data_IF_305337299826
#
_entry.id   IF_305337299826
#
_cell.length_a   1.000
_cell.length_b   1.000
_cell.length_c   1.000
_cell.angle_alpha   90.00
_cell.angle_beta   90.00
_cell.angle_gamma   90.00
#
_symmetry.space_group_name_H-M   'P 1'
#
loop_
_entity.id
_entity.type
_entity.pdbx_description
1 polymer ?
#
# COMPACT_ATOMS: atom_id res chain seq x y z
N UNK A 1 22.47 -38.48 -31.52
CA UNK A 1 23.27 -37.51 -31.52
C UNK A 1 22.22 -36.29 -31.47
N UNK A 2 21.04 -36.24 -31.06
CA UNK A 2 20.56 -34.58 -31.31
C UNK A 2 19.62 -34.39 -29.92
N UNK A 3 20.37 -34.18 -28.73
CA UNK A 3 19.58 -34.11 -27.67
C UNK A 3 19.38 -33.00 -26.66
N UNK A 4 20.97 -32.01 -27.16
CA UNK A 4 21.22 -31.26 -26.36
C UNK A 4 20.81 -29.68 -26.58
N UNK A 5 20.15 -29.19 -27.33
CA UNK A 5 19.50 -27.38 -26.94
C UNK A 5 18.12 -27.16 -27.22
N UNK A 6 17.53 -28.41 -26.50
CA UNK A 6 16.16 -27.85 -25.55
C UNK A 6 16.24 -27.23 -24.49
N UNK A 7 17.29 -27.77 -23.54
CA UNK A 7 17.32 -27.17 -22.08
C UNK A 7 17.69 -25.85 -21.39
N UNK A 8 17.86 -24.95 -22.15
CA UNK A 8 18.59 -23.82 -21.57
C UNK A 8 17.52 -22.54 -22.00
N UNK A 9 16.51 -22.71 -22.47
CA UNK A 9 15.75 -21.61 -22.29
C UNK A 9 14.49 -21.05 -21.02
N UNK A 10 14.26 -22.19 -20.99
CA UNK A 10 13.27 -22.48 -19.32
C UNK A 10 14.36 -22.45 -18.04
N UNK A 11 15.62 -22.95 -17.93
CA UNK A 11 16.41 -22.92 -17.15
C UNK A 11 16.77 -21.21 -16.27
N UNK A 12 16.52 -20.23 -17.51
CA UNK A 12 17.16 -18.68 -17.01
C UNK A 12 16.45 -18.01 -16.51
N UNK A 13 14.82 -18.68 -16.87
CA UNK A 13 13.56 -17.98 -16.05
C UNK A 13 13.28 -18.25 -14.78
N UNK A 14 14.00 -19.95 -14.45
CA UNK A 14 13.43 -20.52 -13.46
C UNK A 14 14.22 -20.24 -12.43
N UNK A 15 15.63 -19.99 -12.99
CA UNK A 15 16.78 -19.59 -11.66
C UNK A 15 16.34 -18.05 -11.81
N UNK A 16 16.55 -16.97 -12.35
CA UNK A 16 15.92 -15.71 -12.11
C UNK A 16 14.74 -15.50 -10.80
N UNK A 17 13.56 -16.41 -11.24
CA UNK A 17 12.52 -16.59 -10.12
C UNK A 17 13.41 -17.45 -8.71
N UNK A 18 14.21 -17.96 -9.06
CA UNK A 18 14.32 -18.75 -7.59
C UNK A 18 15.53 -17.91 -7.45
N UNK A 19 16.47 -17.09 -7.84
CA UNK A 19 17.65 -16.44 -7.28
C UNK A 19 16.99 -15.14 -7.09
N UNK A 20 15.77 -14.64 -7.08
CA UNK A 20 14.36 -13.36 -6.33
C UNK A 20 14.08 -14.13 -5.35
N UNK A 21 13.46 -15.06 -5.75
CA UNK A 21 12.70 -16.09 -3.87
C UNK A 21 14.08 -16.18 -3.05
N UNK A 22 15.28 -16.55 -3.49
CA UNK A 22 16.46 -16.60 -2.38
C UNK A 22 16.76 -15.63 -1.89
N UNK A 23 17.25 -14.42 -2.89
CA UNK A 23 17.91 -13.04 -2.55
C UNK A 23 16.44 -12.46 -1.30
N UNK A 24 14.91 -12.84 -1.78
CA UNK A 24 14.54 -12.35 -0.77
C UNK A 24 14.46 -13.15 0.27
N UNK A 25 14.42 -14.04 0.42
CA UNK A 25 14.79 -15.12 1.42
C UNK A 25 15.99 -15.17 2.06
N UNK A 26 17.24 -14.73 1.58
CA UNK A 26 18.33 -14.33 2.21
C UNK A 26 18.25 -13.30 2.86
N UNK A 27 17.41 -12.30 2.36
CA UNK A 27 17.24 -10.64 2.28
C UNK A 27 16.32 -10.29 3.92
N UNK A 28 15.04 -11.31 4.02
CA UNK A 28 14.21 -11.58 4.90
C UNK A 28 14.57 -12.37 5.85
N UNK A 29 15.37 -13.15 5.89
CA UNK A 29 15.87 -14.40 6.57
C UNK A 29 16.12 -13.73 8.09
N UNK A 30 15.19 -14.83 8.92
CA UNK A 30 14.60 -13.71 10.20
C UNK A 30 13.79 -12.65 10.87
N UNK A 31 12.61 -13.23 9.89
CA UNK A 31 11.22 -12.89 10.14
C UNK A 31 10.73 -12.07 11.13
N UNK A 32 11.71 -12.69 12.62
CA UNK A 32 11.56 -12.49 13.78
C UNK A 32 12.59 -11.19 13.98
N UNK A 33 13.73 -11.36 13.38
CA UNK A 33 14.65 -9.62 13.86
C UNK A 33 14.15 -8.43 13.26
N UNK A 34 14.02 -7.73 14.46
CA UNK A 34 13.65 -6.26 14.37
C UNK A 34 14.49 -5.30 13.27
N UNK A 35 15.65 -6.05 13.15
CA UNK A 35 16.48 -5.04 11.45
C UNK A 35 16.28 -5.52 10.32
N UNK A 36 15.94 -7.42 9.85
CA UNK A 36 15.16 -7.22 8.77
C UNK A 36 13.74 -6.75 8.51
N UNK A 37 12.46 -6.43 9.50
CA UNK A 37 11.61 -6.06 9.26
C UNK A 37 11.55 -4.20 9.24
N UNK A 38 12.49 -3.87 9.90
CA UNK A 38 13.08 -2.11 9.51
C UNK A 38 13.27 -1.80 8.13
N UNK A 39 14.49 -3.21 7.93
CA UNK A 39 15.39 -3.05 6.77
C UNK A 39 14.06 -2.53 5.70
N UNK A 40 13.22 -4.38 5.50
CA UNK A 40 12.62 -4.24 4.10
C UNK A 40 11.12 -3.16 4.80
N UNK A 41 10.79 -2.24 5.34
CA UNK A 41 9.83 -1.11 5.52
C UNK A 41 10.98 -0.38 5.41
N UNK A 42 12.07 0.08 5.13
CA UNK A 42 13.12 1.36 5.18
C UNK A 42 13.73 1.11 3.77
N UNK A 43 13.53 -0.11 2.72
CA UNK A 43 13.50 0.06 1.43
C UNK A 43 12.37 0.15 0.16
N UNK A 44 11.73 -0.29 1.27
CA UNK A 44 10.16 -0.05 0.94
C UNK A 44 9.85 1.51 0.33
N UNK A 45 10.10 2.32 1.62
CA UNK A 45 10.22 3.91 1.49
C UNK A 45 10.78 4.47 0.65
N UNK A 46 12.16 3.61 0.83
CA UNK A 46 12.91 4.15 -0.61
C UNK A 46 12.80 4.13 -1.78
N UNK A 47 11.93 2.62 -2.61
CA UNK A 47 11.14 2.73 -3.52
C UNK A 47 10.00 3.82 -4.13
N UNK A 48 9.31 3.87 -2.81
CA UNK A 48 8.10 4.84 -3.00
C UNK A 48 8.88 6.36 -3.06
N UNK A 49 9.92 6.57 -2.59
CA UNK A 49 10.98 8.01 -2.98
C UNK A 49 10.99 8.21 -4.62
N UNK A 50 11.68 7.05 -4.77
CA UNK A 50 12.22 7.55 -6.21
C UNK A 50 11.02 6.84 -7.42
N UNK A 51 9.58 7.07 -6.56
CA UNK A 51 8.53 6.69 -7.04
C UNK A 51 8.34 5.01 -8.24
N UNK A 52 9.53 4.12 -7.93
CA UNK A 52 9.42 2.97 -7.98
C UNK A 52 8.38 2.03 -7.55
N UNK A 53 7.19 2.14 -7.82
CA UNK A 53 5.84 1.19 -7.20
C UNK A 53 5.91 -0.02 -7.25
N UNK A 54 6.16 -0.08 -8.18
CA UNK A 54 6.25 -1.83 -8.07
C UNK A 54 6.79 -2.38 -7.32
N UNK A 55 8.41 -2.16 -7.09
CA UNK A 55 9.09 -2.20 -5.83
C UNK A 55 8.83 -1.94 -4.30
N UNK A 56 7.85 -0.30 -4.31
CA UNK A 56 7.38 -0.32 -3.24
C UNK A 56 6.54 -1.32 -3.12
N UNK A 57 5.56 -1.42 -3.71
CA UNK A 57 4.09 -2.45 -4.09
C UNK A 57 4.24 -3.60 -3.08
N UNK A 58 5.32 -4.20 -4.03
CA UNK A 58 5.70 -5.68 -3.66
C UNK A 58 6.56 -5.72 -2.12
N UNK A 59 7.22 -4.85 -1.92
CA UNK A 59 7.61 -4.63 -0.23
C UNK A 59 7.25 -4.71 0.76
N UNK A 60 6.20 -3.89 0.28
CA UNK A 60 5.27 -3.65 1.19
C UNK A 60 3.92 -4.50 1.39
N UNK A 61 3.60 -4.89 0.35
CA UNK A 61 2.64 -6.52 0.76
C UNK A 61 3.51 -7.93 1.37
N UNK A 62 5.04 -7.78 1.05
CA UNK A 62 5.87 -8.36 1.89
C UNK A 62 5.51 -8.26 2.91
N UNK A 63 5.97 -7.01 3.44
CA UNK A 63 5.64 -6.79 4.85
C UNK A 63 4.62 -6.85 5.86
N UNK A 64 3.25 -6.85 5.22
CA UNK A 64 2.02 -6.68 5.79
C UNK A 64 1.71 -8.22 6.09
N UNK A 65 2.02 -8.67 4.86
CA UNK A 65 2.12 -10.53 5.13
C UNK A 65 3.09 -11.10 6.46
N UNK A 66 3.99 -10.77 6.53
CA UNK A 66 5.30 -11.62 7.22
C UNK A 66 5.67 -10.99 9.06
N UNK A 67 5.12 -9.50 9.01
CA UNK A 67 4.86 -8.70 10.15
C UNK A 67 3.90 -8.30 10.83
N UNK A 68 3.91 -8.49 11.99
CA UNK A 68 3.07 -7.65 12.97
C UNK A 68 3.44 -6.63 13.28
N UNK A 69 3.34 -5.49 13.30
CA UNK A 69 4.38 -4.05 13.66
C UNK A 69 2.97 -2.91 14.13
N UNK A 70 2.74 -2.76 15.08
CA UNK A 70 1.78 -1.96 15.46
C UNK A 70 1.70 -0.35 14.87
N UNK A 71 2.80 -0.27 14.82
CA UNK A 71 3.30 1.37 13.94
C UNK A 71 3.42 1.59 12.52
N UNK A 72 4.21 0.33 11.86
CA UNK A 72 4.60 0.28 10.83
C UNK A 72 4.02 -0.33 9.76
N UNK A 73 2.64 -1.55 10.24
CA UNK A 73 2.14 -2.62 9.37
C UNK A 73 0.56 -1.77 8.77
N UNK A 74 0.55 -0.67 9.83
CA UNK A 74 -0.62 0.38 9.70
C UNK A 74 0.03 1.09 8.19
N UNK A 75 0.96 2.01 8.71
CA UNK A 75 1.47 2.83 7.47
C UNK A 75 1.83 1.66 6.49
N UNK A 76 2.48 0.77 6.28
CA UNK A 76 2.24 -0.18 4.73
C UNK A 76 0.97 -0.33 3.97
N UNK A 77 -0.25 -0.40 5.09
CA UNK A 77 -1.51 -0.68 4.87
C UNK A 77 -1.91 0.74 3.77
N UNK A 78 -1.30 2.03 4.58
CA UNK A 78 -1.96 2.90 3.78
C UNK A 78 -1.56 3.53 2.79
N UNK A 79 0.09 3.11 2.63
CA UNK A 79 0.85 2.93 1.32
C UNK A 79 0.66 2.15 0.36
N UNK A 80 0.20 0.95 0.98
CA UNK A 80 -0.55 -0.12 -0.58
C UNK A 80 -1.98 0.67 -0.86
N UNK A 81 -2.77 1.35 -0.08
CA UNK A 81 -3.84 2.12 -0.46
C UNK A 81 -3.61 3.26 -1.86
N UNK A 82 -2.45 4.08 -1.35
CA UNK A 82 -1.72 4.96 -2.00
C UNK A 82 -1.52 4.67 -3.71
N UNK A 83 -0.48 3.78 -3.45
CA UNK A 83 0.27 2.97 -4.66
C UNK A 83 -0.64 2.67 -5.84
N UNK A 84 -2.08 1.74 -5.16
CA UNK A 84 -3.31 1.16 -5.91
C UNK A 84 -3.59 2.10 -6.28
N UNK A 85 -4.08 3.63 -5.76
CA UNK A 85 -4.67 4.80 -6.35
C UNK A 85 -3.81 5.25 -7.81
N UNK A 86 -2.79 5.71 -7.09
CA UNK A 86 -1.64 5.68 -8.09
C UNK A 86 -1.62 5.18 -9.61
N UNK A 87 -2.00 3.85 -9.21
CA UNK A 87 -2.03 3.13 -10.42
C UNK A 87 -3.40 2.72 -11.29
N UNK A 88 -4.70 3.50 -10.42
CA UNK A 88 -5.47 3.51 -10.94
C UNK A 88 -6.53 2.29 -10.68
N UNK A 89 -5.89 1.52 -10.01
CA UNK A 89 -6.60 0.48 -8.79
C UNK A 89 -7.21 0.27 -7.93
N UNK A 90 -8.89 1.26 -8.23
CA UNK A 90 -9.48 1.78 -6.90
C UNK A 90 -9.99 0.69 -6.23
N UNK A 91 -10.25 -0.41 -6.39
CA UNK A 91 -11.31 -1.55 -5.59
C UNK A 91 -10.16 -2.12 -4.85
N UNK A 92 -8.79 -2.36 -4.96
CA UNK A 92 -7.62 -2.77 -4.55
C UNK A 92 -7.41 -1.60 -3.03
N UNK A 93 -7.21 -0.53 -4.00
CA UNK A 93 -6.78 0.84 -2.38
C UNK A 93 -8.15 0.84 -1.91
N UNK A 94 -9.11 0.44 -2.08
CA UNK A 94 -10.22 0.53 -1.05
C UNK A 94 -10.16 -0.36 -0.13
N UNK A 95 -9.62 -1.31 -0.54
CA UNK A 95 -9.64 -2.53 0.56
C UNK A 95 -8.72 -2.58 1.48
N UNK A 96 -6.83 -1.93 0.32
CA UNK A 96 -6.09 -1.34 1.73
C UNK A 96 -6.37 -0.40 2.68
N UNK A 97 -7.30 0.42 2.59
CA UNK A 97 -7.50 1.81 3.53
C UNK A 97 -8.57 0.80 4.43
N UNK A 98 -9.43 0.04 3.70
CA UNK A 98 -10.37 -0.23 5.10
C UNK A 98 -9.45 -1.70 5.44
N UNK A 99 -8.87 -2.16 5.43
CA UNK A 99 -7.72 -2.98 6.14
C UNK A 99 -7.17 -2.01 7.27
N UNK A 100 -6.60 -1.47 6.64
CA UNK A 100 -6.24 -0.02 7.83
C UNK A 100 -6.74 0.52 8.84
N UNK A 101 -8.31 0.64 8.36
CA UNK A 101 -9.22 1.50 9.46
C UNK A 101 -9.75 0.33 10.15
N UNK A 102 -9.83 -0.94 9.98
CA UNK A 102 -11.09 -2.03 10.70
C UNK A 102 -9.72 -2.67 11.23
N UNK A 103 -8.49 -2.55 11.37
CA UNK A 103 -7.67 -3.72 11.45
C UNK A 103 -6.89 -2.95 13.10
N UNK A 104 -6.75 -1.31 12.70
CA UNK A 104 -6.40 -0.37 13.19
C UNK A 104 -7.04 1.12 13.37
N UNK A 105 -8.27 1.01 14.25
CA UNK A 105 -9.08 1.74 14.04
C UNK A 105 -8.47 3.23 15.45
N UNK A 106 -7.75 3.21 15.93
CA UNK A 106 -6.90 3.77 16.75
C UNK A 106 -5.87 4.30 16.23
N UNK A 107 -5.21 4.25 15.23
CA UNK A 107 -4.07 4.95 13.98
C UNK A 107 -4.08 6.23 13.45
N UNK A 108 -2.97 7.06 13.92
CA UNK A 108 -3.54 8.52 13.29
C UNK A 108 -3.59 8.72 12.08
N UNK A 109 -3.68 7.61 10.84
CA UNK A 109 -3.63 7.78 9.91
C UNK A 109 -5.18 7.65 9.65
N UNK A 110 -6.05 7.17 10.28
CA UNK A 110 -7.50 6.69 9.75
C UNK A 110 -8.06 8.08 9.27
N UNK A 111 -8.25 9.36 9.88
CA UNK A 111 -8.62 10.39 9.46
C UNK A 111 -8.61 10.49 7.86
N UNK A 112 -7.19 10.63 7.68
CA UNK A 112 -7.02 10.45 6.42
C UNK A 112 -7.13 9.28 4.90
N UNK A 113 -7.12 8.14 6.12
CA UNK A 113 -7.40 6.84 5.22
C UNK A 113 -9.15 6.86 4.77
N UNK A 114 -9.82 7.69 5.32
CA UNK A 114 -11.41 8.00 5.17
C UNK A 114 -11.51 9.12 4.13
N UNK A 115 -10.43 9.64 4.33
CA UNK A 115 -10.86 10.93 2.93
C UNK A 115 -10.05 10.35 1.33
N UNK A 116 -8.84 9.49 1.86
CA UNK A 116 -8.81 9.36 0.51
C UNK A 116 -9.68 7.87 -0.25
N UNK A 117 -10.35 7.26 0.93
CA UNK A 117 -11.50 6.62 0.25
C UNK A 117 -12.45 7.80 -0.52
N UNK A 118 -12.85 8.50 0.01
CA UNK A 118 -13.19 9.76 -0.75
C UNK A 118 -13.00 9.92 -1.75
N UNK A 119 -11.54 10.04 -2.18
CA UNK A 119 -11.06 10.64 -3.48
C UNK A 119 -11.05 9.63 -3.77
N UNK A 120 -11.12 8.50 -4.09
CA UNK A 120 -11.61 6.96 -4.76
C UNK A 120 -12.97 6.97 -5.12
N UNK A 121 -13.86 7.68 -4.74
CA UNK A 121 -15.45 7.74 -5.12
C UNK A 121 -15.28 8.84 -5.82
N UNK A 122 -14.64 10.00 -6.05
CA UNK A 122 -14.67 11.07 -6.61
C UNK A 122 -13.69 10.75 -8.30
N UNK A 123 -12.32 10.15 -8.09
CA UNK A 123 -11.98 9.38 -9.02
C UNK A 123 -12.87 8.11 -9.90
N UNK A 124 -13.85 7.93 -9.13
CA UNK A 124 -15.04 6.65 -10.21
C UNK A 124 -16.15 7.79 -10.44
N UNK A 125 -16.22 8.80 -10.41
CA UNK A 125 -17.25 9.54 -11.06
C UNK A 125 -18.00 9.20 -9.92
N UNK A 126 -18.02 8.79 -8.51
CA UNK A 126 -19.47 9.02 -7.99
C UNK A 126 -19.23 10.00 -6.43
N UNK A 127 -19.77 11.19 -6.90
CA UNK A 127 -19.29 12.51 -6.48
C UNK A 127 -20.61 12.61 -5.05
N UNK A 128 -21.79 11.67 -5.22
CA UNK A 128 -22.26 11.34 -3.96
C UNK A 128 -21.93 10.57 -3.05
N UNK A 129 -21.39 9.61 -3.22
CA UNK A 129 -20.26 8.75 -2.07
C UNK A 129 -18.88 9.36 -1.51
N UNK A 130 -19.01 10.06 -2.69
CA UNK A 130 -17.18 11.36 -1.95
C UNK A 130 -18.13 12.51 -1.05
N UNK A 131 -19.25 12.96 -1.02
CA UNK A 131 -19.10 13.76 -0.67
C UNK A 131 -19.81 13.72 0.85
N UNK A 132 -20.45 12.13 1.06
CA UNK A 132 -20.57 11.78 2.29
C UNK A 132 -19.13 11.28 3.20
N UNK A 133 -18.55 10.62 2.26
CA UNK A 133 -17.42 10.59 2.86
C UNK A 133 -16.07 11.43 3.47
N UNK A 134 -16.54 12.59 2.53
CA UNK A 134 -15.87 14.00 3.23
C UNK A 134 -16.38 14.57 4.53
N UNK A 135 -17.79 14.56 3.94
CA UNK A 135 -18.89 14.94 5.35
C UNK A 135 -18.41 14.22 6.88
N UNK A 136 -18.23 13.18 6.53
CA UNK A 136 -18.07 11.75 7.74
C UNK A 136 -16.85 12.55 8.09
N UNK A 137 -15.64 12.64 7.54
CA UNK A 137 -14.60 13.17 8.01
C UNK A 137 -14.24 14.46 8.67
N UNK A 138 -15.32 15.28 7.80
CA UNK A 138 -15.04 16.69 8.52
C UNK A 138 -15.57 17.03 10.28
N UNK A 139 -16.83 15.43 9.73
CA UNK A 139 -17.45 15.45 11.43
C UNK A 139 -17.51 14.92 12.39
N UNK A 140 -16.36 13.63 11.93
CA UNK A 140 -15.85 12.42 13.16
C UNK A 140 -14.07 13.90 13.63
N UNK A 141 -13.40 13.86 12.98
CA UNK A 141 -12.62 14.39 12.69
C UNK A 141 -11.91 15.88 12.69
N UNK A 142 -13.02 16.56 13.39
CA UNK A 142 -12.57 18.29 12.99
C UNK A 142 -11.42 18.61 13.31
N UNK A 143 -10.71 18.24 14.14
CA UNK A 143 -9.13 18.85 14.07
C UNK A 143 -7.92 18.90 13.54
N UNK A 144 -8.66 17.22 12.23
CA UNK A 144 -7.23 16.98 11.77
C UNK A 144 -7.19 17.40 10.62
N UNK A 145 -6.24 17.85 10.24
CA UNK A 145 -5.76 17.79 8.78
C UNK A 145 -6.16 17.37 7.10
N UNK A 146 -6.55 16.35 7.77
CA UNK A 146 -7.67 14.92 6.51
C UNK A 146 -9.32 16.14 7.00
N UNK A 147 -9.76 16.81 7.76
CA UNK A 147 -10.83 17.36 7.57
C UNK A 147 -11.20 18.48 7.20
N UNK A 148 -9.70 19.11 6.75
CA UNK A 148 -9.20 20.87 6.46
C UNK A 148 -9.34 20.59 4.64
N UNK A 149 -8.69 19.52 4.42
CA UNK A 149 -8.25 18.86 2.73
C UNK A 149 -10.19 18.43 2.52
N UNK A 150 -10.87 17.63 3.03
CA UNK A 150 -11.92 17.23 3.00
C UNK A 150 -13.23 18.61 2.51
N UNK A 151 -13.23 19.48 3.60
CA UNK A 151 -13.59 20.64 3.68
C UNK A 151 -13.47 21.13 2.47
N UNK A 152 -12.04 21.41 1.87
CA UNK A 152 -11.85 22.23 0.77
C UNK A 152 -12.27 21.52 -0.39
N UNK A 153 -12.53 20.45 -0.93
CA UNK A 153 -12.89 19.98 -1.74
C UNK A 153 -14.34 20.05 -2.03
N UNK A 154 -14.91 19.65 -0.35
CA UNK A 154 -16.57 19.95 -0.28
C UNK A 154 -16.98 21.09 -0.98
N UNK A 155 -16.07 22.13 -0.69
CA UNK A 155 -16.57 23.93 -1.19
C UNK A 155 -15.88 23.76 -3.12
N UNK A 156 -15.05 23.01 -3.37
CA UNK A 156 -15.15 23.31 -4.72
C UNK A 156 -16.20 22.17 -5.75
N UNK A 157 -16.66 21.21 -4.85
CA UNK A 157 -18.26 20.69 -5.08
C UNK A 157 -19.04 21.04 -5.39
N UNK A 158 -19.43 22.70 -4.97
CA UNK A 158 -20.90 22.79 -4.44
C UNK A 158 -20.80 24.09 -6.28
#
# INVERSE_FOLDING_TARGET
MISESLGNSESDSDDNIENLALNADIRFKGIEDPKSKDQVYNVAIEALEIQDFEKAFNLFSYFVESFDDNEKTPLAYFWLGEISLIKNNLEESENYFMELIITYPDHYRIPLAHKKIGDLYLKNNDTNAAKDKYNFVVREYPNNTASSLALQLLKNME
#
